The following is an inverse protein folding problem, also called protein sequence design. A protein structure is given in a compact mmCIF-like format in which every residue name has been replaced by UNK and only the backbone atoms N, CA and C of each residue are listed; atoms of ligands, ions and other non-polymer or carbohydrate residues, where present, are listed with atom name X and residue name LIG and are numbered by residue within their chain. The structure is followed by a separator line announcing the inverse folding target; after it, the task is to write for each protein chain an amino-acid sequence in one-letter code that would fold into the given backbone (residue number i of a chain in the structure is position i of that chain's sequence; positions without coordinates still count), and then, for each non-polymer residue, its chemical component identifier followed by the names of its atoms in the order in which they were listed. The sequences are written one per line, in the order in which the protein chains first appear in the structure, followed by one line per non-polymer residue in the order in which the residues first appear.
data_IF_822158243314
#
_entry.id   IF_822158243314
#
_cell.length_a   1.000
_cell.length_b   1.000
_cell.length_c   1.000
_cell.angle_alpha   90.00
_cell.angle_beta   90.00
_cell.angle_gamma   90.00
#
_symmetry.space_group_name_H-M   'P 1'
#
loop_
_entity.id
_entity.type
_entity.pdbx_description
1 polymer ?
#
# COMPACT_ATOMS: atom_id res chain seq x y z
N UNK A 1 -60.08 26.89 -0.66
CA UNK A 1 -58.53 27.32 -0.40
C UNK A 1 -57.39 28.03 -1.74
N UNK A 2 -57.32 29.30 -1.23
CA UNK A 2 -57.38 30.39 -2.12
C UNK A 2 -55.92 29.96 -3.20
N UNK A 3 -56.16 29.84 -4.38
CA UNK A 3 -55.69 29.79 -5.44
C UNK A 3 -54.20 30.91 -5.59
N UNK A 4 -54.57 31.70 -5.60
CA UNK A 4 -53.23 32.89 -5.44
C UNK A 4 -52.19 32.91 -4.62
N UNK A 5 -53.06 32.09 -3.10
CA UNK A 5 -52.00 32.02 -1.91
C UNK A 5 -51.24 30.79 -1.89
N UNK A 6 -52.09 30.02 -2.46
CA UNK A 6 -51.09 29.03 -3.16
C UNK A 6 -49.89 29.23 -3.87
N UNK A 7 -50.39 29.92 -5.17
CA UNK A 7 -49.38 29.72 -6.23
C UNK A 7 -48.16 31.04 -5.70
N UNK A 8 -48.47 31.90 -4.71
CA UNK A 8 -47.39 32.30 -4.13
C UNK A 8 -46.30 32.20 -3.24
N UNK A 9 -46.91 30.71 -2.52
CA UNK A 9 -46.47 30.20 -1.42
C UNK A 9 -45.60 29.32 -2.34
N UNK A 10 -45.61 28.62 -3.38
CA UNK A 10 -44.86 28.00 -4.20
C UNK A 10 -43.84 28.79 -4.78
N UNK A 11 -43.78 30.06 -5.22
CA UNK A 11 -42.67 30.83 -5.35
C UNK A 11 -42.07 31.53 -4.68
N UNK A 12 -42.97 31.35 -3.25
CA UNK A 12 -41.55 31.68 -2.48
C UNK A 12 -40.98 30.97 -1.67
N UNK A 13 -41.03 29.66 -1.83
CA UNK A 13 -40.35 28.41 -1.57
C UNK A 13 -39.57 28.15 -2.66
N UNK A 14 -39.59 28.09 -3.85
CA UNK A 14 -38.87 28.00 -4.90
C UNK A 14 -37.68 29.03 -5.19
N UNK A 15 -38.00 30.91 -4.53
CA UNK A 15 -37.14 31.61 -4.20
C UNK A 15 -36.01 31.10 -2.99
N UNK A 16 -36.67 30.86 -2.15
CA UNK A 16 -35.88 30.09 -0.47
C UNK A 16 -34.68 29.00 -0.47
N UNK A 17 -35.40 28.01 -1.86
CA UNK A 17 -34.43 27.25 -2.03
C UNK A 17 -33.74 27.63 -3.21
N UNK A 18 -33.77 27.95 -4.27
CA UNK A 18 -32.87 28.70 -5.11
C UNK A 18 -31.74 29.82 -4.03
N UNK A 19 -32.33 30.90 -3.21
CA UNK A 19 -31.26 31.53 -2.42
C UNK A 19 -30.64 30.82 -1.24
N UNK A 20 -31.15 29.58 -1.04
CA UNK A 20 -30.60 28.37 0.18
C UNK A 20 -29.58 28.11 -0.56
N UNK A 21 -29.66 27.37 -1.87
CA UNK A 21 -28.36 26.83 -2.49
C UNK A 21 -27.58 27.41 -3.00
N UNK A 22 -27.79 28.78 -3.47
CA UNK A 22 -26.32 29.75 -3.71
C UNK A 22 -25.79 29.97 -2.46
N UNK A 23 -26.79 30.44 -1.13
CA UNK A 23 -25.72 30.27 0.48
C UNK A 23 -25.14 28.97 0.63
N UNK A 24 -25.67 27.61 0.29
CA UNK A 24 -25.21 26.73 0.81
C UNK A 24 -23.67 26.16 -0.43
N UNK A 25 -23.99 26.69 -1.12
CA UNK A 25 -22.43 26.83 -2.13
C UNK A 25 -21.38 27.48 -1.37
N UNK A 26 -21.75 28.80 -1.00
CA UNK A 26 -20.91 29.84 -0.77
C UNK A 26 -19.83 28.91 1.05
N UNK A 27 -21.08 28.77 1.28
CA UNK A 27 -20.94 27.78 2.70
C UNK A 27 -20.23 26.55 2.86
N UNK A 28 -19.85 25.63 1.67
CA UNK A 28 -19.10 25.24 1.90
C UNK A 28 -17.79 25.51 1.99
N UNK A 29 -17.07 25.12 3.45
CA UNK A 29 -15.49 25.10 4.11
C UNK A 29 -15.29 24.36 2.55
N UNK A 30 -13.89 24.56 2.03
CA UNK A 30 -12.75 23.30 1.44
C UNK A 30 -13.13 22.63 2.33
N UNK A 31 -13.19 21.58 2.35
CA UNK A 31 -12.35 20.20 3.39
C UNK A 31 -11.15 20.10 2.71
N UNK A 32 -11.01 21.15 3.76
CA UNK A 32 -9.17 20.35 3.81
C UNK A 32 -9.78 19.06 4.39
N UNK A 33 -9.57 18.01 3.88
CA UNK A 33 -9.20 16.49 4.63
C UNK A 33 -7.95 17.12 5.30
N UNK A 34 -8.01 17.38 6.32
CA UNK A 34 -6.82 16.75 7.92
C UNK A 34 -6.52 15.99 7.13
N UNK A 35 -4.67 16.02 6.58
CA UNK A 35 -4.44 14.88 6.13
C UNK A 35 -4.19 13.90 7.47
N UNK A 36 -4.55 12.74 7.30
CA UNK A 36 -4.68 11.89 8.49
C UNK A 36 -2.84 12.27 9.03
N UNK A 37 -2.85 11.98 10.47
CA UNK A 37 -1.47 11.92 11.17
C UNK A 37 -0.43 11.03 10.26
N UNK A 38 0.87 11.04 9.65
CA UNK A 38 1.27 10.43 8.94
C UNK A 38 1.87 9.27 10.04
N UNK A 39 1.67 7.86 8.90
CA UNK A 39 1.56 7.04 9.52
C UNK A 39 3.05 6.95 10.34
N UNK A 40 2.72 6.47 11.77
CA UNK A 40 4.18 6.63 12.84
C UNK A 40 4.89 5.38 11.97
N UNK A 41 6.34 5.82 11.51
CA UNK A 41 7.33 5.01 11.16
C UNK A 41 7.32 3.22 11.51
N UNK A 42 6.52 2.67 11.29
CA UNK A 42 6.52 1.28 11.40
C UNK A 42 7.87 0.73 10.60
N UNK A 43 8.68 0.54 11.16
CA UNK A 43 10.08 -0.25 10.88
C UNK A 43 9.19 -1.47 10.50
N UNK A 44 9.75 -1.66 9.27
CA UNK A 44 9.55 -2.88 8.10
C UNK A 44 10.94 -3.83 8.61
N UNK A 45 10.62 -4.86 8.56
CA UNK A 45 11.53 -6.55 8.60
C UNK A 45 12.52 -5.94 7.73
N UNK A 46 13.97 -6.10 8.30
CA UNK A 46 14.64 -6.61 6.63
C UNK A 46 14.09 -8.04 6.12
N UNK A 47 14.31 -7.20 4.82
CA UNK A 47 13.94 -8.40 3.59
C UNK A 47 15.33 -8.88 3.24
N UNK A 48 15.28 -10.52 3.93
CA UNK A 48 16.41 -11.40 3.59
C UNK A 48 16.50 -12.13 1.53
N UNK A 49 17.57 -11.80 1.40
CA UNK A 49 17.72 -12.03 -0.42
C UNK A 49 16.91 -13.56 -0.50
N UNK A 50 15.95 -13.23 -1.11
CA UNK A 50 15.69 -14.84 -1.94
C UNK A 50 15.46 -14.74 -3.16
N UNK A 51 17.03 -15.08 -3.97
CA UNK A 51 17.17 -15.57 -5.36
C UNK A 51 15.89 -15.69 -6.35
N UNK A 52 15.29 -15.36 -6.71
CA UNK A 52 14.09 -15.73 -7.72
C UNK A 52 14.32 -14.70 -9.06
N UNK A 53 15.12 -15.18 -9.80
CA UNK A 53 15.31 -14.80 -11.36
C UNK A 53 14.13 -15.52 -12.16
N UNK A 54 13.60 -13.88 -12.23
CA UNK A 54 12.75 -14.31 -13.23
C UNK A 54 13.17 -13.73 -14.32
N UNK A 55 13.92 -15.03 -15.32
CA UNK A 55 13.86 -14.52 -16.97
C UNK A 55 12.79 -14.89 -18.00
N UNK A 56 13.35 -13.74 -18.71
CA UNK A 56 12.31 -13.65 -20.05
C UNK A 56 11.80 -14.71 -20.68
N UNK A 57 10.52 -15.56 -21.00
CA UNK A 57 9.78 -16.83 -21.27
C UNK A 57 8.76 -16.12 -22.06
N UNK A 58 9.55 -16.46 -23.51
CA UNK A 58 9.19 -16.40 -24.96
C UNK A 58 8.14 -17.63 -24.62
N UNK A 59 6.60 -17.10 -25.02
CA UNK A 59 5.46 -18.10 -25.33
C UNK A 59 5.99 -19.69 -26.15
N UNK A 60 5.73 -20.62 -25.89
CA UNK A 60 5.26 -21.74 -26.81
C UNK A 60 3.71 -22.17 -26.92
N UNK A 61 3.61 -21.96 -28.20
CA UNK A 61 2.27 -22.15 -28.97
C UNK A 61 1.74 -23.63 -28.59
N UNK A 62 0.48 -23.91 -28.35
CA UNK A 62 -0.41 -24.39 -28.15
C UNK A 62 -0.53 -25.79 -28.86
N UNK A 63 -0.58 -27.07 -28.41
CA UNK A 63 -0.74 -28.30 -29.06
C UNK A 63 -0.99 -29.39 -27.66
N UNK A 64 -2.53 -29.40 -27.96
CA UNK A 64 -2.88 -30.75 -26.78
C UNK A 64 -2.31 -31.62 -26.39
N UNK A 65 -2.50 -32.21 -25.12
CA UNK A 65 -2.66 -33.79 -24.31
C UNK A 65 -3.44 -33.82 -23.28
N UNK A 66 -4.29 -34.60 -23.69
CA UNK A 66 -5.12 -35.24 -22.42
C UNK A 66 -4.80 -36.14 -21.88
N UNK A 67 -4.89 -36.19 -20.48
CA UNK A 67 -4.06 -37.50 -19.29
C UNK A 67 -5.13 -37.01 -17.89
N UNK A 68 -5.89 -37.11 -17.32
CA UNK A 68 -6.17 -38.34 -16.03
C UNK A 68 -5.19 -37.81 -14.97
N UNK A 69 -6.03 -36.86 -14.01
CA UNK A 69 -5.50 -37.07 -12.67
C UNK A 69 -6.38 -38.52 -11.86
N UNK A 70 -5.77 -38.94 -10.94
CA UNK A 70 -5.70 -39.58 -10.01
C UNK A 70 -5.72 -38.98 -8.56
N UNK A 71 -6.76 -39.02 -7.75
CA UNK A 71 -6.85 -38.25 -6.17
C UNK A 71 -6.50 -40.12 -5.42
N UNK A 72 -5.40 -39.15 -4.44
CA UNK A 72 -5.61 -39.79 -3.06
C UNK A 72 -4.90 -38.87 -1.83
N UNK A 73 -5.46 -38.33 -1.04
CA UNK A 73 -5.83 -38.93 0.39
C UNK A 73 -4.60 -39.31 1.49
N UNK A 74 -4.40 -38.57 1.96
CA UNK A 74 -4.09 -39.21 4.10
C UNK A 74 -2.42 -39.49 4.50
N UNK A 75 -2.07 -39.50 4.93
CA UNK A 75 -2.57 -39.33 6.36
C UNK A 75 -1.52 -38.61 7.08
N UNK A 76 -1.77 -37.77 8.59
CA UNK A 76 -0.37 -37.50 9.39
C UNK A 76 -0.92 -38.52 11.23
N UNK A 77 -0.63 -38.07 12.35
CA UNK A 77 0.97 -38.56 12.75
C UNK A 77 0.85 -39.33 13.92
N UNK A 78 2.22 -39.38 14.23
CA UNK A 78 2.74 -39.96 15.68
C UNK A 78 4.55 -40.17 15.67
N UNK A 79 5.30 -40.39 16.63
CA UNK A 79 5.25 -39.97 18.20
C UNK A 79 6.49 -39.62 18.55
N UNK A 80 6.68 -38.69 19.60
CA UNK A 80 7.64 -38.66 20.48
C UNK A 80 8.81 -39.16 21.05
N UNK A 81 10.04 -38.86 21.76
CA UNK A 81 9.72 -38.13 22.71
C UNK A 81 11.08 -37.78 23.54
N UNK A 82 12.17 -36.56 24.17
CA UNK A 82 12.68 -37.63 25.05
C UNK A 82 14.27 -36.77 25.23
N UNK A 83 14.97 -36.31 25.56
CA UNK A 83 14.53 -35.45 27.06
C UNK A 83 16.83 -34.86 27.05
N UNK A 84 16.75 -34.18 28.31
CA UNK A 84 17.83 -33.26 28.94
C UNK A 84 19.26 -33.12 28.47
N UNK A 85 20.63 -31.97 28.58
CA UNK A 85 20.99 -32.09 29.65
C UNK A 85 21.97 -30.02 29.78
N UNK A 86 21.57 -29.65 30.32
CA UNK A 86 21.78 -28.73 30.98
C UNK A 86 23.26 -28.14 30.83
N UNK A 87 23.88 -26.51 31.20
CA UNK A 87 25.10 -25.75 31.71
C UNK A 87 25.92 -25.36 30.86
N UNK A 88 26.92 -24.41 31.06
CA UNK A 88 26.72 -22.99 32.18
C UNK A 88 27.63 -21.81 31.34
N UNK A 89 27.10 -20.62 32.10
CA UNK A 89 27.53 -19.53 32.75
C UNK A 89 29.27 -18.97 32.01
N UNK A 90 29.35 -17.68 31.76
CA UNK A 90 30.48 -17.12 31.93
C UNK A 90 30.55 -15.53 31.50
N UNK A 91 30.33 -14.50 32.03
CA UNK A 91 30.85 -13.18 32.05
C UNK A 91 31.65 -12.51 31.23
N UNK A 92 32.41 -11.60 30.88
CA UNK A 92 33.20 -10.64 31.38
C UNK A 92 33.56 -9.41 29.96
N UNK A 93 32.39 -8.37 30.18
CA UNK A 93 33.49 -6.86 30.25
C UNK A 93 33.77 -6.14 29.03
N UNK A 94 33.65 -5.35 28.37
CA UNK A 94 33.54 -3.71 28.32
C UNK A 94 34.85 -3.71 27.85
N UNK A 95 35.47 -3.04 26.67
CA UNK A 95 36.05 -1.89 26.44
C UNK A 95 35.64 -1.03 25.86
N UNK A 96 36.17 -0.14 26.23
CA UNK A 96 35.73 1.74 25.51
C UNK A 96 36.71 1.64 24.45
N UNK A 97 36.32 2.34 23.43
CA UNK A 97 37.15 3.20 22.48
C UNK A 97 35.76 4.35 22.05
N UNK A 98 36.06 5.13 22.52
CA UNK A 98 35.58 6.70 22.59
C UNK A 98 37.13 7.19 21.81
N UNK A 99 36.78 7.68 20.49
CA UNK A 99 36.97 8.72 19.24
C UNK A 99 36.26 9.48 18.97
N UNK A 100 36.52 10.67 19.66
CA UNK A 100 35.38 12.18 18.78
C UNK A 100 36.19 11.86 17.51
N UNK A 101 34.89 12.40 16.81
CA UNK A 101 34.73 13.19 15.78
C UNK A 101 34.31 14.87 15.78
N UNK A 102 35.08 15.45 16.71
CA UNK A 102 34.93 17.41 15.96
C UNK A 102 33.83 17.34 15.14
N UNK A 103 33.16 18.30 15.68
CA UNK A 103 31.74 18.90 14.79
C UNK A 103 32.91 19.25 13.66
N UNK A 104 32.15 19.00 12.79
CA UNK A 104 31.82 19.76 11.54
C UNK A 104 30.75 20.49 11.09
N UNK A 105 30.80 21.81 11.00
CA UNK A 105 29.32 22.81 10.50
C UNK A 105 29.49 22.61 9.45
N UNK A 106 28.53 21.57 8.82
CA UNK A 106 28.42 21.96 7.82
C UNK A 106 26.78 22.93 7.56
N UNK A 107 27.13 24.07 6.21
CA UNK A 107 26.59 24.90 6.18
C UNK A 107 25.43 24.21 5.40
N UNK A 108 23.94 24.73 5.49
CA UNK A 108 22.81 24.32 5.60
C UNK A 108 22.65 24.43 4.12
N UNK A 109 22.91 22.69 3.53
CA UNK A 109 22.73 22.19 2.22
C UNK A 109 21.06 22.69 2.01
N UNK A 110 20.25 23.56 1.65
CA UNK A 110 18.90 23.40 1.56
C UNK A 110 18.11 21.90 0.65
N UNK A 111 18.03 20.98 1.65
CA UNK A 111 17.50 19.37 1.65
C UNK A 111 16.49 19.73 1.35
N UNK A 112 16.33 19.71 -0.48
CA UNK A 112 14.56 19.86 -1.17
C UNK A 112 13.74 18.49 -0.07
N UNK A 113 12.48 18.56 0.32
CA UNK A 113 11.95 17.61 0.54
C UNK A 113 11.95 16.33 0.40
N UNK A 114 12.38 15.25 1.17
CA UNK A 114 12.44 14.27 0.80
C UNK A 114 10.83 13.61 0.50
N UNK A 115 11.45 13.72 -1.14
CA UNK A 115 10.01 12.86 -1.88
C UNK A 115 10.45 11.23 -1.92
N UNK A 116 9.24 10.33 -1.60
CA UNK A 116 8.97 9.56 -1.22
C UNK A 116 7.71 9.08 -1.84
N UNK A 117 8.36 7.57 -2.78
CA UNK A 117 6.55 6.88 -3.13
C UNK A 117 6.55 5.86 -1.80
N UNK A 118 5.77 5.90 -0.95
CA UNK A 118 5.37 4.39 -1.00
C UNK A 118 3.83 3.63 -1.11
N UNK A 119 3.96 2.33 -2.21
CA UNK A 119 3.26 1.61 -2.56
C UNK A 119 3.12 0.59 -1.19
N UNK A 120 1.49 0.63 -1.09
CA UNK A 120 0.90 0.15 0.06
C UNK A 120 0.23 -1.23 -0.54
N UNK A 121 0.29 -2.48 -0.11
CA UNK A 121 -1.16 -3.52 0.57
C UNK A 121 -1.31 -3.51 1.34
N UNK A 122 -3.12 -3.35 1.29
CA UNK A 122 -3.94 -3.16 1.94
C UNK A 122 -4.65 -4.55 2.29
N UNK A 123 -4.43 -5.07 3.29
CA UNK A 123 -4.96 -6.50 3.74
C UNK A 123 -5.67 -6.73 5.01
N UNK A 124 -6.62 -7.74 5.23
CA UNK A 124 -7.53 -8.15 6.32
C UNK A 124 -6.66 -9.33 6.45
N UNK A 125 -7.29 -9.99 7.86
CA UNK A 125 -6.66 -10.94 8.66
C UNK A 125 -7.10 -12.19 7.81
N UNK A 126 -8.13 -12.06 7.06
CA UNK A 126 -8.59 -13.88 5.92
C UNK A 126 -8.51 -12.95 4.78
N UNK A 127 -8.04 -14.04 4.60
CA UNK A 127 -6.96 -13.94 3.02
C UNK A 127 -7.66 -15.27 1.90
N UNK A 128 -7.83 -14.67 1.00
CA UNK A 128 -8.04 -16.20 0.06
C UNK A 128 -7.31 -15.95 -1.15
N UNK A 129 -6.65 -17.15 -1.84
CA UNK A 129 -5.84 -17.09 -2.81
C UNK A 129 -5.92 -15.98 -4.17
N UNK A 130 -6.95 -15.28 -4.15
CA UNK A 130 -6.97 -14.11 -5.13
C UNK A 130 -6.16 -13.00 -4.20
N UNK A 131 -6.07 -13.07 -3.25
CA UNK A 131 -5.60 -11.74 -2.02
C UNK A 131 -3.84 -12.48 -1.80
N UNK A 132 -3.43 -13.21 -2.16
CA UNK A 132 -2.29 -13.94 -2.49
C UNK A 132 -1.16 -13.70 -3.48
N UNK A 133 -2.43 -13.66 -4.63
CA UNK A 133 -2.33 -13.32 -6.05
C UNK A 133 -1.58 -12.02 -6.12
N UNK A 134 -2.66 -11.06 -5.31
CA UNK A 134 -2.25 -9.43 -5.94
C UNK A 134 -0.80 -9.16 -5.42
N UNK A 135 -1.04 -9.81 -3.91
CA UNK A 135 0.49 -9.65 -2.98
C UNK A 135 1.36 -9.69 -3.71
N UNK A 136 2.07 -11.26 -4.27
CA UNK A 136 2.96 -11.71 -4.74
C UNK A 136 3.28 -10.95 -6.49
N UNK A 137 2.29 -10.45 -7.14
CA UNK A 137 1.91 -10.11 -8.49
C UNK A 137 2.96 -8.66 -8.04
N UNK A 138 2.05 -7.85 -7.28
CA UNK A 138 2.77 -6.24 -6.95
C UNK A 138 4.05 -6.15 -6.72
N UNK A 139 4.02 -7.37 -5.30
CA UNK A 139 5.46 -7.22 -5.06
C UNK A 139 6.71 -7.80 -5.34
N UNK A 140 6.59 -9.09 -6.42
CA UNK A 140 7.69 -9.62 -7.20
C UNK A 140 7.80 -7.95 -8.42
N UNK A 141 6.57 -6.99 -8.98
CA UNK A 141 6.99 -6.16 -9.79
C UNK A 141 7.70 -5.15 -9.57
N UNK A 142 7.48 -5.00 -8.24
CA UNK A 142 7.72 -3.68 -7.45
C UNK A 142 9.40 -4.27 -7.36
N UNK A 143 9.96 -4.96 -6.96
CA UNK A 143 11.31 -5.28 -6.70
C UNK A 143 12.07 -5.55 -7.80
N UNK A 144 11.16 -6.44 -8.71
CA UNK A 144 11.97 -6.33 -10.28
C UNK A 144 12.34 -4.91 -11.28
N UNK A 145 11.03 -4.00 -11.07
CA UNK A 145 11.05 -3.07 -11.85
C UNK A 145 11.67 -1.58 -11.42
N UNK A 146 11.75 -1.83 -9.97
CA UNK A 146 11.85 -0.42 -8.90
C UNK A 146 13.33 -0.65 -8.30
N UNK A 147 14.33 -1.77 -8.65
CA UNK A 147 14.91 -1.96 -7.57
C UNK A 147 15.81 -0.14 -7.04
N UNK A 148 16.41 0.69 -8.07
CA UNK A 148 17.16 2.29 -8.41
C UNK A 148 16.75 2.63 -6.65
N UNK A 149 15.06 2.87 -7.05
CA UNK A 149 14.01 3.36 -5.80
C UNK A 149 13.82 2.87 -5.20
N UNK A 150 13.88 2.07 -4.55
CA UNK A 150 13.70 0.94 -3.66
C UNK A 150 14.99 0.91 -2.51
N UNK A 151 16.45 0.60 -3.44
CA UNK A 151 17.87 0.86 -2.49
C UNK A 151 18.14 2.69 -2.34
N UNK A 152 17.78 3.46 -3.23
CA UNK A 152 17.58 4.56 -2.84
C UNK A 152 16.60 5.22 -1.49
N UNK A 153 15.94 4.66 -0.89
CA UNK A 153 14.77 5.20 -0.11
C UNK A 153 13.71 5.87 -1.15
N UNK A 154 13.85 6.04 -2.17
CA UNK A 154 12.87 6.92 -2.77
C UNK A 154 11.71 6.21 -3.27
N UNK A 155 11.64 4.79 -2.46
CA UNK A 155 10.55 4.01 -2.82
C UNK A 155 10.69 2.88 -1.63
N UNK A 156 9.08 3.15 -1.04
CA UNK A 156 9.25 2.07 -0.10
C UNK A 156 7.86 1.03 -0.17
N UNK A 157 8.21 -0.63 -0.21
CA UNK A 157 7.04 -1.23 -0.31
C UNK A 157 6.56 -1.52 1.19
N UNK A 158 4.94 -1.58 1.42
CA UNK A 158 4.70 -1.93 2.59
C UNK A 158 3.22 -2.80 2.41
N UNK A 159 2.95 -3.54 3.51
CA UNK A 159 2.00 -4.44 3.59
C UNK A 159 1.42 -4.11 4.90
N UNK A 160 0.08 -3.60 4.61
CA UNK A 160 -0.98 -3.40 5.90
C UNK A 160 -2.20 -4.26 5.77
N UNK A 161 -1.80 -4.62 7.63
CA UNK A 161 -3.40 -5.54 7.95
C UNK A 161 -4.59 -4.22 8.90
N UNK A 162 -5.42 -3.58 7.82
CA UNK A 162 -6.38 -2.80 8.29
C UNK A 162 -7.32 -3.27 9.06
N UNK A 163 -6.99 -4.66 9.85
CA UNK A 163 -7.96 -5.06 11.07
C UNK A 163 -7.22 -4.78 12.45
N UNK A 164 -5.94 -4.46 12.07
CA UNK A 164 -4.93 -3.86 13.50
C UNK A 164 -5.29 -2.58 14.05
N UNK A 165 -5.92 -2.29 14.96
CA UNK A 165 -6.39 -0.77 15.54
C UNK A 165 -5.47 0.40 14.87
N UNK A 166 -4.20 0.18 15.20
CA UNK A 166 -3.44 1.07 15.19
C UNK A 166 -3.77 1.84 12.99
N UNK A 167 -4.23 0.84 12.33
CA UNK A 167 -3.89 0.98 10.65
C UNK A 167 -5.41 0.72 10.57
N UNK A 168 -6.53 0.66 11.19
CA UNK A 168 -8.08 1.05 10.63
C UNK A 168 -8.46 2.30 10.26
N UNK A 169 -7.46 3.14 10.49
CA UNK A 169 -7.89 4.44 9.74
C UNK A 169 -7.50 4.52 8.26
N UNK A 170 -6.95 4.09 8.19
CA UNK A 170 -6.56 3.69 6.60
C UNK A 170 -7.66 3.57 5.54
N UNK A 171 -8.83 2.54 6.49
CA UNK A 171 -10.24 2.38 5.58
C UNK A 171 -10.88 3.63 4.90
N UNK A 172 -10.80 4.06 5.67
CA UNK A 172 -11.74 5.96 5.81
C UNK A 172 -10.78 6.91 4.96
N UNK A 173 -9.41 6.62 4.94
CA UNK A 173 -9.15 7.79 4.46
C UNK A 173 -8.36 7.26 3.33
N UNK A 174 -8.26 6.10 2.92
CA UNK A 174 -8.42 5.73 1.12
C UNK A 174 -9.56 5.03 0.73
N UNK A 175 -10.53 5.42 1.29
CA UNK A 175 -11.84 5.00 1.27
C UNK A 175 -11.83 3.50 0.47
N UNK A 176 -11.06 2.63 1.39
CA UNK A 176 -11.01 0.97 1.29
C UNK A 176 -12.33 0.32 1.57
N UNK A 177 -12.63 -0.08 0.15
CA UNK A 177 -13.81 -1.32 0.19
C UNK A 177 -13.55 -3.15 -0.08
N UNK A 178 -12.12 -2.88 -0.26
CA UNK A 178 -11.74 -4.46 -0.39
C UNK A 178 -9.73 -4.06 -0.64
N UNK A 179 -9.74 -5.51 -0.44
CA UNK A 179 -7.86 -5.15 -0.75
C UNK A 179 -7.19 -4.47 -1.73
N UNK A 180 -6.17 -3.74 -1.59
CA UNK A 180 -6.35 -2.46 -2.40
C UNK A 180 -4.73 -2.26 -2.57
N UNK A 181 -4.54 -1.96 -3.75
CA UNK A 181 -2.68 -1.48 -3.72
C UNK A 181 -2.68 0.19 -3.89
N UNK A 182 -2.04 0.79 -3.51
CA UNK A 182 -2.32 2.19 -3.08
C UNK A 182 -0.76 2.58 -3.07
N UNK A 183 -0.63 3.57 -4.35
CA UNK A 183 0.68 4.67 -4.28
C UNK A 183 0.34 5.80 -3.68
N UNK A 184 1.41 5.86 -2.65
CA UNK A 184 0.88 7.01 -1.79
C UNK A 184 2.40 8.11 -2.08
N UNK A 185 2.49 9.75 -2.50
CA UNK A 185 3.45 10.44 -2.29
C UNK A 185 3.73 11.03 -1.08
N UNK A 186 4.51 10.97 -0.44
CA UNK A 186 4.96 11.66 0.78
C UNK A 186 6.16 12.49 0.47
N UNK A 187 5.86 13.61 1.32
CA UNK A 187 6.53 14.86 0.93
C UNK A 187 6.69 15.74 2.14
N UNK A 188 7.96 15.76 3.11
CA UNK A 188 8.43 15.85 4.07
C UNK A 188 7.70 15.54 5.18
N UNK A 189 7.84 13.60 4.79
CA UNK A 189 7.03 12.79 6.06
C UNK A 189 5.44 13.57 5.92
N UNK A 190 4.87 14.05 4.79
CA UNK A 190 3.88 14.10 4.68
C UNK A 190 2.84 13.60 3.75
N UNK A 191 2.00 12.53 3.47
CA UNK A 191 1.35 12.59 2.46
C UNK A 191 0.50 13.48 1.53
N UNK A 192 0.72 13.70 0.18
CA UNK A 192 0.68 15.08 -0.48
C UNK A 192 -0.30 14.60 -1.61
N UNK A 193 -0.42 13.25 -2.02
CA UNK A 193 -0.88 12.62 -3.63
C UNK A 193 -0.99 11.01 -2.81
N UNK A 194 -1.65 10.42 -3.22
CA UNK A 194 -2.15 9.33 -3.47
C UNK A 194 -3.59 8.46 -4.86
N UNK A 195 -2.84 6.66 -5.31
CA UNK A 195 -3.35 6.41 -6.34
C UNK A 195 -3.90 5.50 -6.16
N UNK A 196 -5.20 4.55 -5.91
CA UNK A 196 -5.83 3.21 -5.95
C UNK A 196 -5.71 2.56 -6.82
N UNK A 197 -4.96 1.54 -6.94
CA UNK A 197 -5.08 0.64 -8.25
C UNK A 197 -5.56 -0.26 -8.77
N UNK A 198 -7.15 0.03 -9.09
CA UNK A 198 -8.41 -0.35 -9.04
C UNK A 198 -8.15 -1.79 -10.10
N UNK A 199 -7.59 -1.89 -10.78
CA UNK A 199 -7.55 -2.97 -12.12
C UNK A 199 -7.04 -4.25 -11.54
N UNK A 200 -6.07 -4.27 -10.51
CA UNK A 200 -5.79 -5.21 -9.97
C UNK A 200 -6.57 -6.47 -9.85
N UNK A 201 -7.60 -6.13 -9.78
CA UNK A 201 -8.50 -7.24 -9.54
C UNK A 201 -8.83 -7.89 -10.68
N UNK A 202 -9.18 -6.71 -11.82
CA UNK A 202 -9.55 -7.51 -13.39
C UNK A 202 -8.31 -7.98 -13.81
N UNK A 203 -7.10 -7.82 -13.51
CA UNK A 203 -6.36 -8.09 -14.13
C UNK A 203 -5.82 -9.29 -13.89
N UNK A 204 -6.14 -10.20 -12.47
CA UNK A 204 -5.34 -11.15 -11.94
C UNK A 204 -5.18 -12.64 -12.73
N UNK A 205 -6.32 -12.39 -13.50
CA UNK A 205 -5.82 -13.91 -14.77
C UNK A 205 -4.82 -13.73 -15.68
N UNK A 206 -4.18 -12.62 -16.14
CA UNK A 206 -3.33 -12.34 -16.77
C UNK A 206 -2.33 -11.90 -16.47
N UNK A 207 -0.93 -12.58 -15.43
CA UNK A 207 -0.09 -11.56 -14.69
C UNK A 207 0.65 -11.06 -15.69
N UNK A 208 0.84 -10.93 -16.75
CA UNK A 208 2.00 -10.03 -18.02
C UNK A 208 1.20 -8.72 -18.03
N UNK A 209 -0.03 -8.42 -18.00
CA UNK A 209 -1.27 -7.49 -18.55
C UNK A 209 -0.68 -7.08 -16.87
N UNK A 210 -1.08 -7.47 -15.60
CA UNK A 210 -0.85 -7.29 -14.13
C UNK A 210 0.51 -6.29 -14.06
N UNK A 211 1.28 -6.60 -14.09
CA UNK A 211 2.76 -6.80 -14.09
C UNK A 211 2.94 -5.40 -14.68
N UNK A 212 2.14 -5.10 -16.46
CA UNK A 212 2.45 -4.02 -17.52
C UNK A 212 1.87 -2.55 -16.42
N UNK A 213 0.57 -3.17 -16.19
CA UNK A 213 0.00 -2.14 -15.50
C UNK A 213 0.38 -1.78 -14.19
N UNK A 214 1.11 -2.80 -12.67
CA UNK A 214 1.70 -2.20 -12.04
C UNK A 214 3.11 -1.02 -12.17
N UNK A 215 3.87 -1.83 -13.21
CA UNK A 215 4.74 -0.80 -13.57
C UNK A 215 4.28 0.31 -14.14
N UNK A 216 3.33 0.78 -14.94
CA UNK A 216 2.89 2.03 -15.59
C UNK A 216 2.31 2.82 -14.39
N UNK A 217 1.48 2.07 -13.89
CA UNK A 217 0.79 3.30 -13.09
C UNK A 217 2.21 4.02 -12.42
N UNK A 218 2.72 3.13 -11.53
CA UNK A 218 4.19 3.17 -10.43
C UNK A 218 5.06 4.37 -11.37
N UNK A 219 5.27 4.19 -12.53
CA UNK A 219 6.21 5.66 -13.85
C UNK A 219 5.47 6.30 -13.35
N UNK A 220 4.28 6.61 -13.74
CA UNK A 220 3.19 7.44 -14.06
C UNK A 220 3.33 7.84 -12.97
N UNK A 221 3.47 7.75 -11.55
CA UNK A 221 3.08 8.48 -10.17
C UNK A 221 4.64 8.94 -9.92
N UNK A 222 5.07 8.12 -10.25
CA UNK A 222 6.61 8.77 -9.71
C UNK A 222 7.50 9.63 -10.59
N UNK A 223 6.25 10.27 -12.36
CA UNK A 223 6.73 11.35 -12.75
C UNK A 223 6.21 12.47 -12.57
N UNK A 224 5.19 12.34 -11.70
CA UNK A 224 3.79 13.12 -11.83
C UNK A 224 2.63 13.83 -12.92
N UNK A 225 3.26 12.45 -13.95
CA UNK A 225 2.31 12.10 -14.81
C UNK A 225 0.72 11.32 -14.45
N UNK A 226 0.03 12.46 -15.00
CA UNK A 226 -1.29 12.60 -14.49
C UNK A 226 -2.49 12.00 -15.70
#
# INVERSE_FOLDING_TARGET
MNFKRVVNLILLIFVAITLFTLVYKELKPEKKVANPPPPASVVSPKVEKSDSECKDIEEPKKEDLKSEYPKEKKETPKSEKTTKEEANEGKKEIEVAQTTPLKTEEAPKEEKPAEKIIVYYFMTTTRCPSCYKIENYTHSCILDKFPNELNSGKMEWKMVNVDEKENAHFIKDYQLFTKSVILSKVVDGKEVEWKNLDKVWDLLSDQNEFYKYIENETRNFLQGAK
#
